data_IF_208086350236
#
_entry.id   IF_208086350236
#
_cell.length_a   1.000
_cell.length_b   1.000
_cell.length_c   1.000
_cell.angle_alpha   90.00
_cell.angle_beta   90.00
_cell.angle_gamma   90.00
#
_symmetry.space_group_name_H-M   'P 1'
#
loop_
_entity.id
_entity.type
_entity.pdbx_description
1 polymer ?
#
# COMPACT_ATOMS: atom_id res chain seq x y z
N UNK A 1 -14.49 -11.40 -4.07
CA UNK A 1 -12.71 -11.09 -4.03
C UNK A 1 -12.56 -9.93 -3.12
N UNK A 2 -11.42 -9.38 -3.31
CA UNK A 2 -11.52 -7.73 -2.65
C UNK A 2 -11.36 -6.91 -3.64
N UNK A 3 -12.13 -5.75 -3.47
CA UNK A 3 -12.17 -4.65 -4.08
C UNK A 3 -10.56 -4.52 -5.32
N UNK A 4 -9.27 -4.25 -4.39
CA UNK A 4 -8.04 -4.65 -5.41
C UNK A 4 -8.07 -5.77 -6.12
N UNK A 5 -8.56 -6.82 -5.94
CA UNK A 5 -8.39 -7.83 -7.25
C UNK A 5 -9.22 -7.90 -7.83
N UNK A 6 -10.52 -7.50 -8.21
CA UNK A 6 -11.69 -6.99 -8.56
C UNK A 6 -11.10 -5.90 -9.80
N UNK A 7 -10.50 -4.53 -9.50
CA UNK A 7 -10.22 -3.82 -10.26
C UNK A 7 -9.32 -4.36 -10.98
N UNK A 8 -7.90 -5.08 -10.54
CA UNK A 8 -7.33 -5.61 -11.80
C UNK A 8 -7.62 -6.41 -12.44
N UNK A 9 -8.72 -7.08 -12.01
CA UNK A 9 -9.18 -8.26 -13.41
C UNK A 9 -10.04 -7.15 -14.07
N UNK A 10 -10.98 -6.52 -13.66
CA UNK A 10 -11.40 -5.43 -14.26
C UNK A 10 -10.91 -4.70 -15.50
N UNK A 11 -9.52 -4.28 -15.45
CA UNK A 11 -8.91 -3.84 -16.19
C UNK A 11 -7.74 -4.52 -16.91
N UNK A 12 -8.23 -5.98 -16.90
CA UNK A 12 -7.01 -6.63 -17.51
C UNK A 12 -5.71 -6.65 -17.28
N UNK A 13 -5.16 -6.13 -15.90
CA UNK A 13 -3.87 -5.73 -15.65
C UNK A 13 -2.96 -7.16 -15.47
N UNK A 14 -1.80 -7.06 -15.72
CA UNK A 14 -1.43 -8.47 -15.22
C UNK A 14 -0.77 -8.28 -14.08
N UNK A 15 -1.13 -9.75 -13.05
CA UNK A 15 -0.96 -9.81 -11.51
C UNK A 15 -0.98 -10.86 -11.06
N UNK A 16 -0.14 -11.40 -10.31
CA UNK A 16 0.07 -12.69 -9.61
C UNK A 16 -0.72 -12.54 -8.10
N UNK A 17 -1.68 -13.20 -7.51
CA UNK A 17 -2.29 -12.83 -6.09
C UNK A 17 -1.49 -14.01 -5.37
N UNK A 18 -0.94 -13.83 -4.25
CA UNK A 18 -0.40 -14.78 -3.26
C UNK A 18 -0.95 -14.75 -1.92
N UNK A 19 -1.10 -16.13 -1.18
CA UNK A 19 -1.87 -15.55 0.05
C UNK A 19 -0.69 -16.53 1.40
N UNK A 20 -0.53 -16.43 2.20
CA UNK A 20 -0.34 -16.83 3.37
C UNK A 20 -1.01 -16.72 5.05
N UNK A 21 -0.63 -17.80 5.76
CA UNK A 21 -1.80 -18.01 6.90
C UNK A 21 -1.21 -16.60 8.10
N UNK A 22 -2.06 -15.68 8.21
CA UNK A 22 -1.85 -14.82 8.89
C UNK A 22 -1.60 -15.00 10.29
N UNK A 23 -0.79 -14.30 11.02
CA UNK A 23 -0.04 -15.13 12.63
C UNK A 23 -0.95 -13.98 13.54
N UNK A 24 -1.66 -13.56 14.29
CA UNK A 24 -2.33 -12.32 15.11
C UNK A 24 -1.59 -11.95 15.45
N UNK A 25 -0.78 -12.73 15.94
CA UNK A 25 0.57 -11.84 17.13
C UNK A 25 1.75 -11.03 16.24
N UNK A 26 1.72 -11.43 14.99
CA UNK A 26 2.61 -10.98 14.40
C UNK A 26 2.81 -9.21 14.14
N UNK A 27 3.91 -8.89 14.74
CA UNK A 27 4.06 -7.03 15.06
C UNK A 27 4.03 -6.24 13.77
N UNK A 28 4.34 -6.94 12.74
CA UNK A 28 4.33 -6.07 11.40
C UNK A 28 4.08 -7.00 10.50
N UNK A 29 2.47 -6.54 9.79
CA UNK A 29 1.84 -7.05 8.80
C UNK A 29 2.94 -7.02 7.35
N UNK A 30 3.64 -6.15 6.95
CA UNK A 30 4.13 -6.12 5.76
C UNK A 30 5.21 -6.78 6.37
N UNK A 31 6.06 -6.71 7.17
CA UNK A 31 7.07 -7.99 7.07
C UNK A 31 6.69 -9.50 7.28
N UNK A 32 5.58 -9.72 7.99
CA UNK A 32 5.16 -10.92 8.46
C UNK A 32 5.18 -11.49 6.11
N UNK A 33 4.57 -10.56 6.18
CA UNK A 33 3.65 -11.01 4.21
C UNK A 33 5.55 -11.02 3.75
N UNK A 34 6.73 -10.18 3.67
CA UNK A 34 8.02 -10.99 3.48
C UNK A 34 8.39 -12.07 3.78
N UNK A 35 8.34 -12.69 5.10
CA UNK A 35 8.61 -13.52 5.92
C UNK A 35 8.24 -15.06 5.24
N UNK A 36 7.03 -15.23 5.29
CA UNK A 36 6.17 -16.06 4.94
C UNK A 36 6.03 -16.70 3.57
N UNK A 37 6.25 -15.50 2.84
CA UNK A 37 6.08 -15.76 0.77
C UNK A 37 8.00 -16.18 0.62
N UNK A 38 8.73 -15.71 1.82
CA UNK A 38 10.10 -15.78 1.25
C UNK A 38 10.60 -14.95 0.53
N UNK A 39 10.36 -12.81 0.55
CA UNK A 39 10.42 -12.26 -0.59
C UNK A 39 11.36 -11.22 0.56
N UNK A 40 11.88 -10.91 -0.69
CA UNK A 40 13.11 -9.79 0.19
C UNK A 40 11.98 -8.71 0.60
N UNK A 41 12.28 -8.10 1.59
CA UNK A 41 11.55 -6.70 1.90
C UNK A 41 11.48 -5.73 1.41
N UNK A 42 12.50 -5.01 0.62
CA UNK A 42 12.64 -4.15 -0.15
C UNK A 42 11.86 -4.23 -1.45
N UNK A 43 11.17 -5.29 -1.58
CA UNK A 43 10.57 -5.64 -2.67
C UNK A 43 9.14 -5.81 -2.36
N UNK A 44 8.68 -5.81 -0.79
CA UNK A 44 7.38 -5.68 -0.61
C UNK A 44 7.02 -3.87 0.40
N UNK A 45 6.15 -3.95 -0.64
CA UNK A 45 5.67 -2.35 -0.38
C UNK A 45 4.03 -2.29 0.98
N UNK A 46 4.41 -1.14 1.80
CA UNK A 46 3.17 -1.00 2.50
C UNK A 46 2.47 0.17 2.47
N UNK A 47 1.05 -0.02 2.16
CA UNK A 47 0.23 1.53 2.24
C UNK A 47 -0.22 2.00 3.53
N UNK A 48 0.35 3.25 3.58
CA UNK A 48 0.26 4.14 5.00
C UNK A 48 -0.59 5.35 4.13
N UNK A 49 -1.61 5.56 5.15
CA UNK A 49 -2.48 7.25 4.71
C UNK A 49 -1.64 8.22 6.46
N UNK A 50 -1.49 9.13 5.28
CA UNK A 50 -1.12 10.49 6.13
C UNK A 50 -2.06 11.73 5.50
N UNK A 51 -1.96 12.66 6.62
CA UNK A 51 -2.95 13.53 6.48
C UNK A 51 -2.11 15.05 6.54
N UNK A 52 -2.59 16.04 5.28
CA UNK A 52 -2.19 17.22 5.36
C UNK A 52 -2.27 18.10 6.68
N UNK A 53 -1.97 19.15 6.73
CA UNK A 53 -1.97 20.20 7.66
C UNK A 53 -3.55 20.77 7.50
N UNK A 54 -4.04 20.74 6.13
CA UNK A 54 -5.39 20.86 5.77
C UNK A 54 -6.43 19.72 5.84
N UNK A 55 -6.00 19.03 6.12
CA UNK A 55 -7.19 17.80 6.56
C UNK A 55 -6.63 16.87 5.69
N UNK A 56 -6.07 16.91 4.09
CA UNK A 56 -6.09 16.17 2.68
C UNK A 56 -6.05 15.27 2.90
N UNK A 57 -6.27 13.63 2.97
CA UNK A 57 -5.58 12.53 3.04
C UNK A 57 -4.89 12.07 1.96
N UNK A 58 -3.60 11.54 1.86
CA UNK A 58 -2.66 11.24 1.28
C UNK A 58 -2.23 9.48 1.27
N UNK A 59 -1.90 9.06 0.17
CA UNK A 59 -1.34 7.59 -0.01
C UNK A 59 -0.25 7.30 -0.04
N UNK A 60 0.39 7.01 0.85
CA UNK A 60 1.93 6.51 1.01
C UNK A 60 2.39 4.87 0.27
N UNK A 61 3.05 4.74 -0.66
CA UNK A 61 3.30 3.49 -0.74
C UNK A 61 4.78 2.97 -0.77
N UNK A 62 4.99 2.34 0.56
CA UNK A 62 6.99 2.49 1.10
C UNK A 62 7.18 1.00 1.16
N UNK A 63 8.44 0.74 0.90
CA UNK A 63 9.23 -0.42 1.51
C UNK A 63 8.81 -0.45 3.39
N UNK A 64 8.37 -1.85 3.02
CA UNK A 64 7.83 -2.70 3.99
C UNK A 64 9.09 -2.74 5.66
N UNK A 65 10.52 -2.99 4.49
CA UNK A 65 12.06 -2.55 5.10
C UNK A 65 12.63 -0.91 5.84
N UNK A 66 11.35 -0.36 5.35
CA UNK A 66 11.61 1.19 5.61
C UNK A 66 11.35 2.00 6.28
N UNK A 67 10.86 2.80 6.79
CA UNK A 67 9.91 4.22 7.23
C UNK A 67 9.14 5.10 6.58
N UNK A 68 8.28 5.58 6.11
CA UNK A 68 7.71 6.81 5.57
C UNK A 68 8.41 7.86 6.24
N UNK A 69 9.03 8.61 5.12
CA UNK A 69 9.72 10.25 5.27
C UNK A 69 8.60 11.44 5.13
N UNK A 70 7.93 12.04 6.62
CA UNK A 70 6.58 12.50 6.44
C UNK A 70 7.22 14.09 5.78
N UNK A 71 8.28 14.43 5.92
CA UNK A 71 8.89 15.70 5.60
C UNK A 71 8.70 15.41 3.93
N UNK A 72 9.59 14.37 3.24
CA UNK A 72 10.10 14.58 2.00
C UNK A 72 8.16 14.11 1.40
N UNK A 73 7.26 13.42 1.93
CA UNK A 73 5.84 13.45 1.15
C UNK A 73 5.63 14.79 1.25
N UNK A 74 5.73 15.45 2.19
CA UNK A 74 4.57 16.54 2.26
C UNK A 74 5.61 17.66 1.34
N UNK A 75 6.70 17.55 0.67
CA UNK A 75 7.62 18.24 -0.32
C UNK A 75 6.93 18.26 -1.57
N UNK A 76 6.51 16.38 -2.11
CA UNK A 76 6.33 16.24 -3.57
C UNK A 76 4.71 16.52 -3.53
N UNK A 77 3.69 16.39 -2.09
CA UNK A 77 2.67 16.78 -2.42
C UNK A 77 2.28 18.09 -2.39
N UNK A 78 3.35 19.13 -2.35
CA UNK A 78 3.06 20.23 -2.57
C UNK A 78 2.51 20.93 -0.74
N UNK A 79 2.56 20.68 -0.16
CA UNK A 79 1.68 20.83 0.97
C UNK A 79 2.57 21.30 2.35
N UNK A 80 2.67 22.05 3.08
CA UNK A 80 3.29 22.17 4.45
C UNK A 80 3.69 21.28 5.19
N UNK A 81 3.23 20.66 5.34
CA UNK A 81 3.03 19.46 6.43
C UNK A 81 2.21 17.89 6.25
N UNK A 82 3.29 17.02 6.82
CA UNK A 82 1.68 15.79 6.53
C UNK A 82 2.52 14.91 8.11
N UNK A 83 1.33 14.13 8.87
CA UNK A 83 1.81 13.53 9.61
C UNK A 83 0.74 12.16 9.54
N UNK A 84 0.89 10.97 10.30
CA UNK A 84 0.33 9.75 9.95
C UNK A 84 -1.17 10.27 10.25
N UNK A 85 -2.22 9.77 9.31
CA UNK A 85 -3.64 9.95 9.44
C UNK A 85 -4.57 8.94 10.29
N UNK A 86 -5.58 9.20 10.67
CA UNK A 86 -6.49 8.99 12.32
C UNK A 86 -6.97 7.45 11.21
N UNK A 87 -6.60 6.31 12.07
CA UNK A 87 -7.20 5.08 11.57
C UNK A 87 -8.57 4.66 10.97
N UNK A 88 -9.34 5.77 11.59
CA UNK A 88 -10.61 5.46 10.95
C UNK A 88 -10.96 6.22 10.21
N UNK A 89 -10.84 7.14 10.19
CA UNK A 89 -10.66 8.23 8.94
C UNK A 89 -10.20 7.13 7.96
N UNK A 90 -9.01 6.97 7.92
CA UNK A 90 -7.94 5.97 7.19
C UNK A 90 -8.98 4.84 6.35
N UNK A 91 -9.46 4.42 7.60
CA UNK A 91 -10.46 3.19 6.82
C UNK A 91 -11.95 3.45 6.51
N UNK A 92 -12.79 4.30 6.77
CA UNK A 92 -13.71 5.23 5.84
C UNK A 92 -12.99 5.65 4.46
N UNK A 93 -12.20 5.94 3.92
CA UNK A 93 -11.73 6.71 3.05
C UNK A 93 -11.23 5.87 1.70
N UNK A 94 -10.62 4.46 2.12
CA UNK A 94 -10.18 3.12 1.51
C UNK A 94 -11.14 2.18 1.17
N UNK A 95 -12.47 1.85 1.83
CA UNK A 95 -13.14 0.89 2.71
C UNK A 95 -12.10 -0.35 3.01
N UNK A 96 -10.84 -0.29 3.53
CA UNK A 96 -10.52 -1.31 3.97
C UNK A 96 -9.68 -1.55 5.57
N UNK A 97 -9.72 -2.15 6.18
CA UNK A 97 -9.25 -2.53 7.56
C UNK A 97 -7.55 -2.17 7.88
N UNK A 98 -7.08 -1.67 8.95
CA UNK A 98 -6.06 -1.27 8.59
C UNK A 98 -5.38 -2.63 9.04
N UNK A 99 -3.60 -2.79 8.34
CA UNK A 99 -2.97 -3.95 8.18
C UNK A 99 -3.19 -4.49 7.03
N UNK A 100 -4.53 -3.95 6.27
CA UNK A 100 -4.51 -4.58 5.01
C UNK A 100 -5.13 -3.96 3.91
N UNK A 101 -4.84 -2.80 4.35
CA UNK A 101 -5.02 -1.51 3.10
C UNK A 101 -4.22 -1.88 2.18
N UNK A 102 -4.75 -1.83 1.24
CA UNK A 102 -3.91 -1.86 -0.31
C UNK A 102 -4.12 -0.59 -0.93
N UNK A 103 -3.02 -0.36 -1.85
CA UNK A 103 -3.28 0.91 -2.73
C UNK A 103 -4.43 0.87 -3.78
N UNK A 104 -4.77 -0.13 -4.15
CA UNK A 104 -5.70 -0.51 -5.43
C UNK A 104 -7.17 -0.62 -5.12
N UNK A 105 -8.54 -0.32 -5.59
CA UNK A 105 -9.68 0.13 -5.53
C UNK A 105 -10.16 0.46 -4.34
N UNK A 106 -9.35 0.99 -4.07
CA UNK A 106 -9.78 2.31 -2.65
C UNK A 106 -11.53 2.85 -2.91
N UNK A 107 -12.00 3.02 -1.67
CA UNK A 107 -13.23 3.29 -2.14
C UNK A 107 -13.08 5.17 -2.71
N UNK A 108 -12.47 6.20 -1.88
CA UNK A 108 -12.26 7.51 -2.64
C UNK A 108 -11.32 7.44 -3.14
N UNK A 109 -11.03 8.20 -4.23
CA UNK A 109 -9.64 8.37 -4.96
C UNK A 109 -9.15 9.25 -4.55
N UNK A 110 -7.56 8.91 -3.73
CA UNK A 110 -6.68 9.75 -3.12
C UNK A 110 -5.66 10.09 -3.76
N UNK A 111 -4.97 10.90 -3.80
CA UNK A 111 -3.55 11.17 -4.58
C UNK A 111 -2.16 10.17 -3.79
N UNK A 112 -2.02 9.47 -4.12
CA UNK A 112 -0.98 8.24 -4.31
C UNK A 112 0.45 8.56 -4.27
N UNK A 113 1.21 8.32 -3.87
CA UNK A 113 2.73 8.67 -3.88
C UNK A 113 3.40 7.22 -3.82
N UNK A 114 4.14 6.64 -4.84
CA UNK A 114 4.77 5.72 -4.79
C UNK A 114 6.75 5.85 -4.40
N UNK A 115 7.05 5.02 -3.57
CA UNK A 115 8.78 5.30 -3.22
C UNK A 115 9.20 5.07 -4.18
N UNK A 116 10.28 5.71 -4.92
CA UNK A 116 10.90 5.74 -6.30
C UNK A 116 11.55 4.11 -6.19
N UNK A 117 12.35 3.70 -5.33
CA UNK A 117 12.41 2.58 -5.17
C UNK A 117 12.14 1.31 -5.90
N UNK A 118 10.73 1.41 -5.93
CA UNK A 118 10.07 0.31 -6.62
C UNK A 118 9.59 0.36 -8.09
N UNK A 119 10.48 1.57 -8.63
CA UNK A 119 10.94 1.00 -9.88
C UNK A 119 12.05 0.44 -9.96
N UNK A 120 13.56 -0.51 -9.70
CA UNK A 120 14.09 -1.03 -9.43
C UNK A 120 14.14 -2.73 -9.26
N UNK A 121 12.63 -2.78 -9.63
CA UNK A 121 12.27 -4.29 -9.57
C UNK A 121 11.07 -4.36 -10.64
N UNK A 122 11.37 -5.16 -11.12
CA UNK A 122 10.12 -5.79 -12.36
C UNK A 122 9.00 -5.86 -12.20
N UNK A 123 8.42 -6.34 -10.40
CA UNK A 123 7.40 -6.34 -9.99
C UNK A 123 7.92 -6.34 -8.38
N UNK A 124 6.94 -5.78 -7.89
CA UNK A 124 6.83 -5.20 -6.59
C UNK A 124 5.36 -5.75 -5.62
N UNK A 125 5.05 -6.25 -4.21
CA UNK A 125 3.95 -6.53 -3.78
C UNK A 125 3.68 -5.78 -3.14
N UNK A 126 2.26 -5.49 -2.86
CA UNK A 126 1.02 -5.02 -2.34
C UNK A 126 -0.29 -6.00 -1.55
N UNK A 127 0.04 -5.61 -0.67
CA UNK A 127 -1.54 -5.81 -0.08
C UNK A 127 -2.20 -5.91 -0.73
N UNK A 128 -3.38 -7.18 -0.84
CA UNK A 128 -4.68 -7.38 -1.95
C UNK A 128 -5.48 -6.51 -1.18
N UNK A 129 -5.50 -6.61 0.21
CA UNK A 129 -6.55 -5.76 0.60
C UNK A 129 -7.66 -6.28 1.95
N UNK A 130 -6.46 -7.37 2.32
CA UNK A 130 -6.42 -7.93 3.46
C UNK A 130 -5.44 -8.48 3.86
N UNK A 131 -5.44 -8.72 5.52
CA UNK A 131 -3.95 -9.65 6.00
C UNK A 131 -4.41 -10.93 5.68
N UNK A 132 -3.12 -11.22 4.84
CA UNK A 132 -2.80 -12.97 4.21
C UNK A 132 -2.71 -12.88 3.14
N UNK A 133 -3.22 -11.53 2.16
CA UNK A 133 -3.15 -11.55 1.02
C UNK A 133 -2.11 -10.73 0.47
N UNK A 134 -1.70 -10.86 -0.72
CA UNK A 134 -0.64 -10.13 -1.43
C UNK A 134 -0.65 -10.43 -3.10
N UNK A 135 -0.60 -9.27 -3.86
CA UNK A 135 -0.54 -9.03 -4.99
C UNK A 135 0.44 -8.43 -5.66
N UNK A 136 1.01 -9.53 -6.40
CA UNK A 136 2.21 -8.69 -7.44
C UNK A 136 1.89 -8.63 -8.43
N UNK A 137 2.65 -7.00 -9.17
CA UNK A 137 2.66 -6.08 -10.48
C UNK A 137 3.45 -5.42 -10.58
N UNK A 138 3.68 -4.89 -12.19
CA UNK A 138 4.64 -4.26 -11.93
C UNK A 138 4.41 -2.33 -11.44
N UNK A 139 5.45 -2.07 -11.39
CA UNK A 139 5.52 -0.30 -10.78
C UNK A 139 4.86 0.02 -11.63
N UNK A 140 4.63 -0.19 -12.81
CA UNK A 140 4.25 0.93 -14.12
C UNK A 140 2.88 0.32 -13.85
N UNK A 141 2.21 -0.67 -13.34
CA UNK A 141 0.63 -1.26 -13.60
C UNK A 141 0.26 -0.36 -12.40
N UNK A 142 1.10 -0.94 -11.38
CA UNK A 142 0.57 0.59 -9.74
C UNK A 142 0.11 1.61 -10.34
N UNK A 143 0.92 2.23 -10.69
CA UNK A 143 1.07 3.65 -10.97
C UNK A 143 -0.10 4.04 -12.02
N UNK A 144 -0.58 3.27 -13.02
CA UNK A 144 -1.93 3.33 -13.61
C UNK A 144 -3.33 3.16 -12.96
N UNK A 145 -3.56 2.58 -11.70
CA UNK A 145 -4.38 2.75 -11.17
C UNK A 145 -5.09 3.54 -10.49
#
# INVERSE_FOLDING_TARGET
MTPAIDLLKKVCAEHRVHSYTHDPKAPSYGLEAAEKLGLNPAQVFKTLLAASEKGELLVAVVPVAGSLDLKALAQVAGVKKTEMADPQAAQRATGYLLGGISPLGQKKRLRTFIDQSALQFASVFVSAGRRGLEVELSASTLAEQ
#
